data_IF_830364710258
#
_entry.id   IF_830364710258
#
_cell.length_a   1.000
_cell.length_b   1.000
_cell.length_c   1.000
_cell.angle_alpha   90.00
_cell.angle_beta   90.00
_cell.angle_gamma   90.00
#
_symmetry.space_group_name_H-M   'P 1'
#
loop_
_entity.id
_entity.type
_entity.pdbx_description
1 polymer ?
#
# COMPACT_ATOMS: atom_id res chain seq x y z
N UNK A 1 -61.32 10.71 16.07
CA UNK A 1 -61.69 10.25 14.62
C UNK A 1 -61.13 10.77 13.64
N UNK A 2 -60.81 10.25 12.66
CA UNK A 2 -60.73 8.69 12.31
C UNK A 2 -58.90 8.44 11.43
N UNK A 3 -58.71 7.10 11.74
CA UNK A 3 -57.82 6.28 11.44
C UNK A 3 -58.45 6.50 9.05
N UNK A 4 -57.77 5.77 8.51
CA UNK A 4 -56.19 5.38 8.18
C UNK A 4 -56.09 5.04 6.52
N UNK A 5 -54.96 4.65 6.05
CA UNK A 5 -54.79 3.61 5.40
C UNK A 5 -54.63 4.49 3.72
N UNK A 6 -53.86 3.98 2.83
CA UNK A 6 -52.70 2.91 3.11
C UNK A 6 -51.73 3.56 1.59
N UNK A 7 -50.80 2.85 1.86
CA UNK A 7 -49.15 2.27 1.00
C UNK A 7 -49.67 2.04 -0.66
N UNK A 8 -49.06 2.81 -1.59
CA UNK A 8 -48.56 1.51 -2.31
C UNK A 8 -46.97 2.34 -2.67
N UNK A 9 -45.77 1.38 -3.01
CA UNK A 9 -44.13 1.47 -3.58
C UNK A 9 -43.75 2.59 -4.21
N UNK A 10 -42.41 2.93 -3.73
CA UNK A 10 -41.45 1.81 -4.15
C UNK A 10 -40.07 2.35 -3.80
N UNK A 11 -38.89 1.13 -4.10
CA UNK A 11 -37.76 1.45 -2.93
C UNK A 11 -36.67 1.45 -4.07
N UNK A 12 -36.33 3.03 -4.35
CA UNK A 12 -35.52 4.08 -5.10
C UNK A 12 -35.14 5.27 -4.81
N UNK A 13 -34.18 5.62 -4.19
CA UNK A 13 -33.29 6.86 -3.87
C UNK A 13 -33.06 6.46 -2.44
N UNK A 14 -31.37 5.61 -1.89
CA UNK A 14 -30.19 6.81 -1.42
C UNK A 14 -28.77 5.86 -2.17
N UNK A 15 -28.73 6.51 -3.38
CA UNK A 15 -27.59 7.18 -3.62
C UNK A 15 -27.68 8.63 -4.31
N UNK A 16 -27.38 9.32 -3.16
CA UNK A 16 -26.51 11.03 -3.13
C UNK A 16 -26.99 11.85 -2.13
N UNK A 17 -25.76 11.86 -1.40
CA UNK A 17 -25.77 12.98 -0.57
C UNK A 17 -24.18 12.86 0.41
N UNK A 18 -23.24 13.39 -0.25
CA UNK A 18 -22.56 14.04 0.44
C UNK A 18 -20.98 14.61 -0.53
N UNK A 19 -21.71 15.57 -1.63
CA UNK A 19 -20.71 16.39 -2.11
C UNK A 19 -20.93 17.90 -1.40
N UNK A 20 -20.42 18.35 -0.21
CA UNK A 20 -20.53 19.80 -0.30
C UNK A 20 -19.84 19.84 1.29
N UNK A 21 -18.28 20.00 1.54
CA UNK A 21 -17.70 20.47 2.69
C UNK A 21 -16.15 20.80 2.09
N UNK A 22 -16.29 21.71 1.34
CA UNK A 22 -14.72 22.17 1.05
C UNK A 22 -14.77 23.27 0.58
N UNK A 23 -14.42 24.31 1.83
CA UNK A 23 -14.27 25.67 1.63
C UNK A 23 -13.38 26.00 2.51
N UNK A 24 -12.07 26.59 2.25
CA UNK A 24 -11.01 27.69 2.64
C UNK A 24 -9.98 26.71 3.62
N UNK A 25 -8.59 26.25 2.51
CA UNK A 25 -7.60 26.95 2.94
C UNK A 25 -6.44 26.59 1.87
N UNK A 26 -6.03 27.17 0.36
CA UNK A 26 -4.86 26.87 0.67
C UNK A 26 -4.44 26.20 -0.89
N UNK A 27 -4.59 26.08 -2.22
CA UNK A 27 -3.93 26.00 -3.66
C UNK A 27 -3.34 26.40 -4.06
N UNK A 28 -2.14 26.11 -4.98
CA UNK A 28 -1.91 25.16 -6.00
C UNK A 28 -0.95 24.44 -6.64
N UNK A 29 -0.97 23.42 -6.98
CA UNK A 29 -0.49 23.35 -8.37
C UNK A 29 -1.06 22.36 -9.58
N UNK A 30 -0.71 22.99 -10.81
CA UNK A 30 -1.39 22.93 -11.82
C UNK A 30 -2.06 22.04 -12.40
N UNK A 31 -3.45 22.71 -12.36
CA UNK A 31 -4.48 21.90 -13.48
C UNK A 31 -3.70 22.59 -15.28
N UNK A 32 -3.25 21.70 -16.06
CA UNK A 32 -3.06 21.39 -17.20
C UNK A 32 -2.22 20.26 -17.74
N UNK A 33 -2.67 19.49 -18.80
CA UNK A 33 -2.20 18.90 -19.57
C UNK A 33 -2.20 17.19 -19.10
N UNK A 34 -3.84 16.80 -19.49
CA UNK A 34 -4.09 14.92 -20.16
C UNK A 34 -2.84 14.50 -19.05
N UNK A 35 -3.80 13.72 -17.97
CA UNK A 35 -4.23 12.22 -18.03
C UNK A 35 -5.61 12.51 -17.83
N UNK A 36 -6.52 12.23 -19.01
CA UNK A 36 -7.97 11.33 -19.06
C UNK A 36 -7.52 10.02 -18.10
N UNK A 37 -8.47 9.94 -17.71
CA UNK A 37 -8.62 8.69 -16.63
C UNK A 37 -8.74 7.68 -17.50
N UNK A 38 -7.42 7.01 -17.31
CA UNK A 38 -7.41 5.66 -18.01
C UNK A 38 -7.95 4.65 -16.87
N UNK A 39 -9.01 4.48 -16.93
CA UNK A 39 -9.69 4.19 -16.03
C UNK A 39 -11.55 3.73 -16.51
N UNK A 40 -11.69 2.83 -17.45
CA UNK A 40 -12.60 2.45 -18.69
C UNK A 40 -12.38 0.81 -17.80
N UNK A 41 -14.23 0.36 -17.55
CA UNK A 41 -14.30 -1.11 -16.99
C UNK A 41 -13.68 -1.90 -18.15
N UNK A 42 -12.94 -2.84 -18.05
CA UNK A 42 -12.32 -4.03 -19.06
C UNK A 42 -10.43 -3.06 -18.72
N UNK A 43 -10.18 -2.89 -17.90
CA UNK A 43 -8.88 -2.71 -17.77
C UNK A 43 -8.65 -4.25 -17.48
N UNK A 44 -7.38 -4.67 -18.47
CA UNK A 44 -7.22 -6.42 -18.19
C UNK A 44 -6.48 -6.55 -17.14
N UNK A 45 -5.60 -5.26 -16.13
CA UNK A 45 -4.83 -5.34 -15.17
C UNK A 45 -6.06 -5.54 -13.88
N UNK A 46 -6.49 -5.20 -13.69
CA UNK A 46 -7.70 -4.48 -12.88
C UNK A 46 -8.63 -5.57 -12.41
N UNK A 47 -8.95 -6.49 -13.26
CA UNK A 47 -9.52 -7.92 -13.54
C UNK A 47 -9.04 -8.84 -13.24
N UNK A 48 -7.58 -8.82 -13.60
CA UNK A 48 -6.62 -9.51 -13.19
C UNK A 48 -6.47 -9.36 -11.65
N UNK A 49 -6.16 -8.75 -11.07
CA UNK A 49 -6.01 -8.26 -9.74
C UNK A 49 -6.88 -8.87 -8.86
N UNK A 50 -8.44 -8.48 -9.42
CA UNK A 50 -9.48 -8.58 -8.79
C UNK A 50 -10.18 -10.04 -9.09
N UNK A 51 -10.06 -10.54 -9.96
CA UNK A 51 -10.29 -12.31 -9.86
C UNK A 51 -9.56 -13.31 -9.49
N UNK A 52 -8.82 -12.81 -8.07
CA UNK A 52 -8.52 -14.13 -7.35
C UNK A 52 -7.67 -13.60 -5.83
N UNK A 53 -7.50 -14.61 -5.55
CA UNK A 53 -7.11 -14.58 -3.92
C UNK A 53 -5.84 -14.59 -4.18
N UNK A 54 -4.89 -14.89 -5.27
CA UNK A 54 -3.61 -14.36 -4.78
C UNK A 54 -2.71 -13.37 -5.42
N UNK A 55 -1.34 -13.09 -5.61
CA UNK A 55 -0.73 -11.91 -6.40
C UNK A 55 -0.45 -12.70 -7.74
N UNK A 56 -0.55 -12.29 -9.07
CA UNK A 56 -0.58 -12.56 -9.96
C UNK A 56 0.77 -12.06 -10.18
N UNK A 57 1.70 -13.41 -10.60
CA UNK A 57 3.08 -13.58 -11.14
C UNK A 57 3.27 -12.25 -12.46
N UNK A 58 5.06 -12.41 -12.18
CA UNK A 58 5.12 -11.21 -13.27
C UNK A 58 4.87 -11.48 -14.88
N UNK A 59 5.00 -12.53 -14.88
CA UNK A 59 4.55 -13.05 -16.52
C UNK A 59 3.10 -12.78 -16.83
N UNK A 60 2.41 -13.25 -15.76
CA UNK A 60 0.54 -12.97 -15.88
C UNK A 60 0.35 -11.39 -16.05
N UNK A 61 1.49 -10.66 -15.16
CA UNK A 61 0.78 -8.86 -15.40
C UNK A 61 1.50 -8.19 -16.54
N UNK A 62 2.75 -9.05 -17.07
CA UNK A 62 3.60 -8.36 -18.21
C UNK A 62 2.47 -9.16 -19.51
N UNK A 63 1.84 -9.80 -19.57
CA UNK A 63 0.45 -10.65 -20.50
C UNK A 63 -0.31 -10.05 -20.37
N UNK A 64 -1.01 -9.37 -19.34
CA UNK A 64 -2.27 -8.30 -18.98
C UNK A 64 -2.39 -7.07 -20.00
N UNK A 65 -1.23 -6.59 -20.28
CA UNK A 65 -1.35 -5.03 -21.15
C UNK A 65 -0.01 -4.96 -21.93
N UNK A 66 -0.19 -4.13 -23.04
CA UNK A 66 0.78 -4.02 -23.70
C UNK A 66 1.44 -2.54 -23.39
N UNK A 67 2.71 -2.69 -22.47
CA UNK A 67 3.16 -1.51 -21.87
C UNK A 67 3.72 -2.22 -20.53
N UNK A 68 4.68 -1.26 -19.88
CA UNK A 68 4.81 -1.21 -18.09
C UNK A 68 3.21 -1.35 -17.49
N UNK A 69 2.90 -2.50 -16.43
CA UNK A 69 2.06 -2.59 -15.77
C UNK A 69 2.61 -1.69 -14.37
N UNK A 70 3.73 -0.57 -14.24
CA UNK A 70 3.61 0.23 -13.16
C UNK A 70 2.91 1.18 -13.33
N UNK A 71 2.53 1.96 -14.32
CA UNK A 71 1.44 3.13 -13.94
C UNK A 71 0.25 2.44 -13.24
N UNK A 72 -0.18 1.65 -13.98
CA UNK A 72 -1.49 1.35 -13.46
C UNK A 72 -1.81 0.51 -12.20
N UNK A 73 -0.69 -0.39 -11.54
CA UNK A 73 -0.45 -0.72 -10.75
C UNK A 73 -0.33 0.57 -9.29
N UNK A 74 0.48 1.33 -9.46
CA UNK A 74 0.78 3.07 -8.99
C UNK A 74 -0.82 3.54 -9.05
N UNK A 75 -1.45 3.59 -9.82
CA UNK A 75 -3.00 4.12 -9.94
C UNK A 75 -3.68 3.01 -8.74
N UNK A 76 -3.97 2.04 -9.29
CA UNK A 76 -4.50 1.36 -8.34
C UNK A 76 -4.11 0.70 -7.25
N UNK A 77 -3.07 0.96 -6.73
CA UNK A 77 -2.49 0.95 -5.16
C UNK A 77 -2.92 2.35 -4.30
N UNK A 78 -3.14 3.14 -5.17
CA UNK A 78 -3.58 4.52 -5.03
C UNK A 78 -4.58 5.27 -4.70
N UNK A 79 -6.16 4.16 -5.85
CA UNK A 79 -7.54 3.98 -5.63
C UNK A 79 -7.93 4.00 -4.49
N UNK A 80 -8.56 4.94 -3.84
CA UNK A 80 -9.15 4.83 -1.99
C UNK A 80 -10.51 4.09 -2.52
N UNK A 81 -10.50 4.39 -4.00
CA UNK A 81 -12.08 3.65 -3.64
C UNK A 81 -12.45 2.60 -4.84
N UNK A 82 -11.01 2.10 -4.86
CA UNK A 82 -10.76 0.42 -5.48
C UNK A 82 -10.95 -0.27 -4.12
N UNK A 83 -11.80 -1.85 -4.74
CA UNK A 83 -11.54 -2.82 -3.63
C UNK A 83 -10.14 -2.95 -2.75
N UNK A 84 -10.27 -3.32 -1.33
CA UNK A 84 -9.57 -3.46 -0.57
C UNK A 84 -8.50 -4.35 -0.86
N UNK A 85 -8.55 -5.38 -1.65
CA UNK A 85 -8.22 -6.70 -1.96
C UNK A 85 -7.40 -5.91 -3.49
N UNK A 86 -7.65 -5.44 -4.03
CA UNK A 86 -6.90 -5.12 -5.46
C UNK A 86 -6.01 -4.17 -4.75
N UNK A 87 -5.82 -3.26 -4.11
CA UNK A 87 -5.18 -2.29 -3.33
C UNK A 87 -4.16 -2.85 -3.46
N UNK A 88 -4.22 -3.91 -2.39
CA UNK A 88 -3.05 -4.81 -1.53
C UNK A 88 -2.43 -5.76 -2.29
N UNK A 89 -2.99 -6.04 -3.91
CA UNK A 89 -2.18 -7.14 -4.50
C UNK A 89 -1.61 -6.03 -5.56
N UNK A 90 -2.10 -4.99 -5.78
CA UNK A 90 -1.40 -3.92 -6.82
C UNK A 90 -0.18 -3.29 -6.43
N UNK A 91 -0.41 -3.16 -4.93
CA UNK A 91 1.03 -2.94 -3.56
C UNK A 91 1.93 -3.68 -3.65
N UNK A 92 1.81 -5.12 -3.75
CA UNK A 92 2.39 -6.50 -3.59
C UNK A 92 3.17 -6.34 -5.14
N UNK A 93 2.09 -6.58 -5.93
CA UNK A 93 2.90 -6.52 -7.52
C UNK A 93 3.66 -5.28 -7.65
N UNK A 94 4.03 -4.63 -7.37
CA UNK A 94 4.83 -3.31 -7.55
C UNK A 94 6.18 -4.00 -7.01
N UNK A 95 6.35 -4.25 -6.07
CA UNK A 95 7.56 -5.42 -5.55
C UNK A 95 8.18 -5.78 -6.28
N UNK A 96 7.43 -6.39 -7.82
CA UNK A 96 7.68 -7.21 -8.54
C UNK A 96 8.41 -6.45 -9.55
N UNK A 97 8.61 -4.88 -9.67
CA UNK A 97 9.14 -3.84 -10.85
C UNK A 97 9.97 -2.94 -10.09
N UNK A 98 11.29 -3.13 -9.83
CA UNK A 98 12.23 -2.61 -9.34
C UNK A 98 12.08 -1.40 -9.96
N UNK A 99 11.74 -0.16 -9.66
CA UNK A 99 12.23 1.04 -10.26
C UNK A 99 12.24 2.15 -9.33
N UNK A 100 13.00 3.22 -9.86
CA UNK A 100 12.55 4.85 -8.95
C UNK A 100 10.97 5.03 -8.52
N UNK A 101 10.35 4.91 -9.76
CA UNK A 101 9.02 4.87 -9.59
C UNK A 101 7.96 4.17 -8.53
N UNK A 102 8.41 3.19 -8.55
CA UNK A 102 7.77 2.11 -7.83
C UNK A 102 8.24 2.47 -6.34
N UNK A 103 9.21 2.54 -5.99
CA UNK A 103 10.16 2.86 -4.87
C UNK A 103 9.77 4.48 -4.48
N UNK A 104 9.57 4.79 -5.31
CA UNK A 104 8.85 6.41 -4.60
C UNK A 104 7.39 6.54 -4.51
N UNK A 105 6.50 5.13 -4.88
CA UNK A 105 5.37 5.46 -4.67
C UNK A 105 4.97 4.27 -3.52
N UNK A 106 5.77 3.29 -3.17
CA UNK A 106 5.32 2.46 -2.07
C UNK A 106 6.34 2.93 -0.90
N UNK A 107 7.17 4.07 -1.07
CA UNK A 107 7.64 4.99 0.10
C UNK A 107 6.50 6.14 0.61
N UNK A 108 5.93 7.14 -0.29
CA UNK A 108 4.41 7.50 -0.11
C UNK A 108 3.39 6.57 0.82
N UNK A 109 3.24 5.82 -0.06
CA UNK A 109 2.23 4.92 0.79
C UNK A 109 2.79 4.21 2.41
N UNK A 110 3.97 4.32 2.31
CA UNK A 110 4.40 3.76 4.03
C UNK A 110 3.99 5.09 4.80
N UNK A 111 4.29 6.19 4.42
CA UNK A 111 4.53 7.35 5.26
C UNK A 111 2.99 8.06 5.00
N UNK A 112 1.81 7.79 4.36
CA UNK A 112 0.65 8.00 4.54
C UNK A 112 0.14 7.22 5.33
N UNK A 113 0.47 6.14 5.58
CA UNK A 113 -0.40 4.91 6.03
C UNK A 113 0.05 4.65 8.19
N UNK A 114 1.49 5.43 7.87
CA UNK A 114 2.23 4.93 9.35
C UNK A 114 1.73 5.50 10.98
N UNK A 115 1.00 5.73 10.90
CA UNK A 115 -0.07 6.55 11.91
C UNK A 115 -1.48 5.74 12.36
N UNK A 116 -1.54 4.72 10.89
CA UNK A 116 -2.90 3.72 11.51
C UNK A 116 -2.85 2.75 12.16
N UNK A 117 -3.37 2.89 13.06
CA UNK A 117 -3.58 1.64 14.46
C UNK A 117 -4.67 0.91 14.03
N UNK A 118 -5.14 0.44 12.98
CA UNK A 118 -6.51 -0.39 13.11
C UNK A 118 -6.76 -0.96 11.65
N UNK A 119 -7.98 -1.63 11.15
CA UNK A 119 -8.67 -1.81 10.18
C UNK A 119 -7.52 -2.28 8.67
N UNK A 120 -8.40 -2.43 7.73
CA UNK A 120 -7.53 -2.26 6.44
C UNK A 120 -5.79 -1.82 5.86
N UNK A 121 -5.86 -1.01 6.44
CA UNK A 121 -4.74 -0.22 6.38
C UNK A 121 -3.68 -0.66 6.97
N UNK A 122 -3.24 -1.47 8.22
CA UNK A 122 -2.50 -2.47 8.92
C UNK A 122 -2.24 -3.41 7.77
N UNK A 123 -2.72 -3.59 6.45
CA UNK A 123 -2.58 -5.00 5.99
C UNK A 123 -2.19 -4.04 4.55
N UNK A 124 -2.66 -2.68 3.97
CA UNK A 124 -2.22 -2.00 2.98
C UNK A 124 -0.23 -1.93 3.35
N UNK A 125 -0.11 -1.21 4.76
CA UNK A 125 0.96 -0.39 5.28
C UNK A 125 1.90 -1.91 5.37
N UNK A 126 1.43 -3.23 5.55
CA UNK A 126 2.52 -4.16 5.69
C UNK A 126 3.17 -4.71 4.43
N UNK A 127 1.97 -4.63 2.87
CA UNK A 127 2.23 -5.16 2.02
C UNK A 127 3.05 -3.75 1.49
N UNK A 128 2.99 -2.47 1.35
CA UNK A 128 4.04 -1.33 1.27
C UNK A 128 5.68 -1.77 1.98
N UNK A 129 5.25 -2.18 3.12
CA UNK A 129 6.78 -1.91 3.56
C UNK A 129 7.32 -3.58 2.88
N UNK A 130 6.82 -4.56 3.01
CA UNK A 130 7.37 -5.51 2.58
C UNK A 130 7.82 -5.68 0.65
N UNK A 131 6.93 -4.90 -0.02
CA UNK A 131 6.66 -4.88 -1.18
C UNK A 131 8.46 -3.41 -1.68
N UNK A 132 8.26 -2.53 -0.75
CA UNK A 132 9.60 -1.64 -0.42
C UNK A 132 11.11 -2.36 -0.33
N UNK A 133 11.05 -3.29 0.44
CA UNK A 133 12.35 -3.74 0.78
C UNK A 133 12.43 -4.66 0.10
N UNK A 134 11.50 -5.41 -1.31
CA UNK A 134 11.86 -6.15 -2.04
C UNK A 134 12.17 -4.90 -3.23
N UNK A 135 11.61 -4.06 -3.45
CA UNK A 135 12.26 -3.34 -4.51
C UNK A 135 13.72 -2.53 -3.98
N UNK A 136 14.08 -2.43 -2.77
CA UNK A 136 15.13 -2.09 -2.30
C UNK A 136 15.76 -0.35 -2.86
N UNK A 137 16.64 0.29 -2.89
CA UNK A 137 17.24 1.03 -3.47
C UNK A 137 17.50 2.52 -2.27
N UNK A 138 18.19 3.54 -2.78
CA UNK A 138 18.15 4.81 -2.26
C UNK A 138 17.23 5.55 -1.35
N UNK A 139 17.23 5.47 -0.53
CA UNK A 139 16.37 5.70 0.75
C UNK A 139 15.21 4.68 0.93
N UNK A 140 15.22 3.38 0.34
CA UNK A 140 14.02 2.72 0.99
C UNK A 140 14.18 2.32 2.66
N UNK A 141 15.91 1.89 2.84
CA UNK A 141 15.71 1.34 4.75
C UNK A 141 15.43 3.04 5.33
N UNK A 142 15.99 4.26 4.75
CA UNK A 142 14.94 5.66 5.29
C UNK A 142 14.19 5.14 5.79
N UNK A 143 13.06 5.52 4.42
CA UNK A 143 11.44 5.19 4.30
C UNK A 143 10.48 4.27 5.32
N UNK A 144 11.62 2.66 5.28
CA UNK A 144 11.07 1.93 6.20
C UNK A 144 11.52 1.65 7.60
N UNK A 145 12.52 2.74 8.37
CA UNK A 145 12.92 2.65 9.68
C UNK A 145 12.11 3.26 10.54
N UNK A 146 11.06 4.18 10.40
CA UNK A 146 10.46 4.35 11.24
C UNK A 146 8.99 3.52 11.46
N UNK A 147 8.39 2.47 10.50
CA UNK A 147 7.38 1.40 11.18
C UNK A 147 8.55 0.47 12.33
N UNK A 148 9.40 0.29 12.30
CA UNK A 148 10.06 -0.24 13.44
C UNK A 148 9.05 0.53 14.94
N UNK A 149 8.48 1.25 14.90
CA UNK A 149 8.03 2.10 16.43
C UNK A 149 7.11 1.83 16.28
N UNK A 150 6.32 1.05 15.01
CA UNK A 150 4.80 0.69 15.50
C UNK A 150 4.02 0.26 16.82
N UNK A 151 2.86 1.00 16.60
CA UNK A 151 1.86 -0.03 17.53
C UNK A 151 2.20 -1.42 17.67
N UNK A 152 1.66 -1.96 16.37
CA UNK A 152 1.25 -3.16 15.84
C UNK A 152 2.75 -3.82 16.03
N UNK A 153 2.84 -5.08 16.73
CA UNK A 153 4.12 -5.55 16.19
C UNK A 153 3.92 -6.77 14.87
N UNK A 154 3.02 -7.10 14.25
CA UNK A 154 2.98 -7.18 12.86
C UNK A 154 3.72 -6.49 11.51
N UNK A 155 3.46 -5.36 12.24
CA UNK A 155 3.97 -4.06 11.62
C UNK A 155 5.60 -3.68 11.78
N UNK A 156 6.23 -3.63 13.27
CA UNK A 156 7.55 -3.63 13.50
C UNK A 156 7.75 -5.13 12.84
N UNK A 157 7.55 -6.46 13.17
CA UNK A 157 8.02 -7.15 12.46
C UNK A 157 7.99 -7.17 11.05
N UNK A 158 7.33 -6.93 9.81
CA UNK A 158 7.27 -6.77 8.56
C UNK A 158 8.36 -5.44 8.64
N UNK A 159 8.48 -4.45 9.14
CA UNK A 159 9.37 -3.70 8.70
C UNK A 159 10.63 -3.93 9.10
N UNK A 160 10.89 -5.04 10.27
CA UNK A 160 12.09 -5.45 10.08
C UNK A 160 12.87 -6.55 9.16
N UNK A 161 11.60 -7.16 8.57
CA UNK A 161 11.97 -8.15 7.47
C UNK A 161 11.90 -7.38 5.88
N UNK A 162 11.51 -6.33 5.72
CA UNK A 162 11.72 -5.10 4.99
C UNK A 162 12.98 -4.53 5.02
N UNK A 163 13.45 -4.00 5.94
CA UNK A 163 15.10 -3.63 6.48
C UNK A 163 15.90 -4.72 5.65
N UNK A 164 15.70 -5.87 6.27
CA UNK A 164 16.64 -7.19 5.86
C UNK A 164 16.87 -7.22 4.39
N UNK A 165 15.90 -7.30 3.60
CA UNK A 165 15.62 -7.48 1.87
C UNK A 165 16.02 -6.41 1.44
N UNK A 166 16.19 -4.95 1.62
CA UNK A 166 17.28 -3.96 1.34
C UNK A 166 18.45 -4.32 0.88
N UNK A 167 18.66 -4.92 1.56
CA UNK A 167 20.12 -5.17 1.42
C UNK A 167 21.55 -4.03 1.79
N UNK A 168 20.86 -2.98 2.29
CA UNK A 168 20.74 -1.45 2.55
C UNK A 168 21.83 -1.42 4.20
N UNK A 169 23.36 -1.83 4.16
CA UNK A 169 23.98 -1.73 5.38
C UNK A 169 23.65 -0.80 6.33
N UNK A 170 23.26 0.58 6.12
CA UNK A 170 22.47 1.57 6.86
C UNK A 170 21.19 1.40 7.89
N UNK A 171 20.59 0.12 7.55
CA UNK A 171 19.47 -0.55 7.78
C UNK A 171 20.08 -0.96 9.09
N UNK A 172 21.44 -1.92 9.42
CA UNK A 172 21.69 -2.35 10.61
C UNK A 172 21.90 -1.80 11.79
N UNK A 173 21.93 -0.12 11.28
CA UNK A 173 21.73 0.93 13.23
C UNK A 173 20.26 0.87 13.03
N UNK A 174 19.38 0.64 12.30
CA UNK A 174 17.88 0.85 12.69
C UNK A 174 16.96 -0.40 13.41
N UNK A 175 17.99 -1.67 13.08
CA UNK A 175 17.54 -2.51 13.46
C UNK A 175 18.44 -3.31 14.51
N UNK A 176 19.22 -2.50 14.98
CA UNK A 176 20.53 -2.84 16.59
C UNK A 176 19.43 -1.42 17.32
N UNK A 177 19.22 -0.85 17.23
CA UNK A 177 18.33 0.36 17.94
C UNK A 177 16.63 -0.36 18.44
N UNK A 178 16.33 -0.83 17.27
CA UNK A 178 14.60 -1.11 18.04
C UNK A 178 15.23 -2.74 18.49
N UNK A 179 15.95 -3.50 18.56
CA UNK A 179 16.06 -4.75 19.22
C UNK A 179 16.91 -4.52 20.44
N UNK A 180 16.98 -3.17 21.07
CA UNK A 180 17.90 -3.11 22.37
C UNK A 180 16.52 -2.74 23.42
N UNK A 181 14.94 -2.50 22.42
CA UNK A 181 13.76 -1.96 23.24
C UNK A 181 13.28 -2.76 22.99
N UNK A 182 12.87 -3.75 21.96
CA UNK A 182 12.14 -4.68 21.49
C UNK A 182 11.71 -5.85 22.59
N UNK A 183 10.23 -6.17 23.10
CA UNK A 183 10.02 -7.12 23.58
C UNK A 183 9.18 -8.44 23.65
N UNK A 184 8.49 -7.81 22.63
CA UNK A 184 7.68 -9.13 21.34
C UNK A 184 9.13 -10.22 21.05
N UNK A 185 8.80 -11.01 20.92
CA UNK A 185 9.67 -12.22 20.58
C UNK A 185 9.91 -12.71 19.31
N UNK A 186 8.69 -12.35 18.99
CA UNK A 186 9.06 -12.67 17.06
C UNK A 186 9.26 -11.82 16.35
N UNK A 187 8.94 -10.31 17.04
CA UNK A 187 9.58 -9.00 16.34
C UNK A 187 11.17 -9.24 16.26
N UNK A 188 11.56 -9.58 17.50
CA UNK A 188 13.12 -10.03 18.15
C UNK A 188 13.69 -10.89 16.92
N UNK A 189 13.14 -11.93 16.66
CA UNK A 189 13.45 -13.11 16.18
C UNK A 189 13.57 -12.40 14.33
N UNK A 190 12.30 -11.65 13.87
CA UNK A 190 12.46 -10.88 12.45
C UNK A 190 13.43 -9.84 12.78
N UNK A 191 14.31 -9.32 13.64
CA UNK A 191 14.78 -8.28 13.11
C UNK A 191 16.50 -8.89 13.44
N UNK A 192 17.08 -10.43 14.51
CA UNK A 192 17.67 -11.00 14.36
C UNK A 192 17.87 -11.52 12.96
N UNK A 193 17.07 -12.00 12.14
CA UNK A 193 16.98 -12.97 10.71
C UNK A 193 17.21 -11.68 9.99
N UNK A 194 17.08 -10.31 9.77
CA UNK A 194 17.20 -9.05 8.83
C UNK A 194 18.56 -8.85 9.13
N UNK A 195 19.24 -8.55 10.70
CA UNK A 195 20.35 -8.04 10.97
C UNK A 195 21.73 -8.97 9.93
N UNK A 196 21.17 -10.61 10.40
CA UNK A 196 21.98 -11.77 9.57
C UNK A 196 22.26 -11.75 8.51
N UNK A 197 20.91 -10.95 7.45
CA UNK A 197 20.94 -11.11 6.34
C UNK A 197 22.24 -9.60 5.71
N UNK A 198 21.93 -8.95 6.55
CA UNK A 198 22.95 -7.72 6.63
C UNK A 198 24.28 -7.88 6.68
N UNK A 199 24.54 -8.42 7.59
CA UNK A 199 25.59 -9.04 8.32
C UNK A 199 26.24 -10.18 7.09
N UNK A 200 25.99 -10.95 6.72
CA UNK A 200 26.72 -11.97 6.30
C UNK A 200 26.70 -12.24 4.41
N UNK A 201 27.02 -10.52 4.11
CA UNK A 201 27.90 -10.18 3.37
C UNK A 201 28.73 -8.98 2.86
#
# INVERSE_FOLDING_TARGET
MTRRAAHFAGYAAVVALAVAAWGAAGAPWPASGVARSVLVPGDPLRDLLGGVDYVPDRAALDGAIAGSPTDVLVALAQDAAADPGVRVRAVRALGLYPSDATRSALAALVAALRSSEAGYDLVLLRAALLSLGAVGGAGAAAAIAPALHHPSKDIRAAAATALGATGDKDAVAYLYEQLATEQDELVRQAISEALRRLGGG
#
